data_IF_604250184852
#
_entry.id   IF_604250184852
#
_cell.length_a   1.000
_cell.length_b   1.000
_cell.length_c   1.000
_cell.angle_alpha   90.00
_cell.angle_beta   90.00
_cell.angle_gamma   90.00
#
_symmetry.space_group_name_H-M   'P 1'
#
loop_
_entity.id
_entity.type
_entity.pdbx_description
1 polymer ?
#
# COMPACT_ATOMS: atom_id res chain seq x y z
N UNK A 1 13.59 -61.39 13.81
CA UNK A 1 14.92 -61.38 13.84
C UNK A 1 15.78 -61.56 13.40
N UNK A 2 15.78 -60.90 12.02
CA UNK A 2 16.60 -61.41 10.54
C UNK A 2 17.61 -59.93 10.45
N UNK A 3 18.92 -60.09 9.50
CA UNK A 3 18.92 -58.34 9.63
C UNK A 3 18.68 -58.53 8.20
N UNK A 4 18.91 -57.52 7.89
CA UNK A 4 19.09 -56.54 6.42
C UNK A 4 20.30 -56.40 6.14
N UNK A 5 20.28 -56.92 4.95
CA UNK A 5 22.10 -56.87 4.35
C UNK A 5 22.08 -55.63 2.99
N UNK A 6 22.94 -54.91 3.72
CA UNK A 6 23.26 -53.43 3.13
C UNK A 6 24.23 -54.21 2.15
N UNK A 7 23.56 -53.89 0.44
CA UNK A 7 24.11 -53.81 -0.87
C UNK A 7 25.43 -52.71 -1.51
N UNK A 8 26.23 -52.79 -1.38
CA UNK A 8 27.18 -51.45 -1.94
C UNK A 8 27.08 -51.96 -3.10
N UNK A 9 26.67 -50.84 -3.90
CA UNK A 9 26.42 -50.72 -5.57
C UNK A 9 27.79 -49.72 -5.82
N UNK A 10 28.70 -50.25 -6.02
CA UNK A 10 29.73 -49.39 -7.10
C UNK A 10 29.45 -48.62 -8.27
N UNK A 11 29.87 -47.26 -8.56
CA UNK A 11 29.88 -46.58 -10.26
C UNK A 11 30.92 -46.37 -10.15
N UNK A 12 31.67 -47.51 -11.69
CA UNK A 12 32.63 -47.31 -12.37
C UNK A 12 32.64 -45.53 -13.25
N UNK A 13 33.38 -44.76 -12.58
CA UNK A 13 33.57 -43.36 -13.96
C UNK A 13 34.41 -43.83 -14.79
N UNK A 14 33.49 -43.75 -16.54
CA UNK A 14 33.86 -43.46 -16.97
C UNK A 14 34.20 -41.94 -17.69
N UNK A 15 35.42 -41.89 -18.14
CA UNK A 15 36.52 -40.62 -18.80
C UNK A 15 36.25 -40.82 -19.99
N UNK A 16 35.33 -40.10 -20.99
CA UNK A 16 35.14 -39.56 -22.13
C UNK A 16 35.97 -38.30 -21.96
N UNK A 17 37.44 -38.45 -23.06
CA UNK A 17 38.48 -37.24 -23.33
C UNK A 17 37.63 -37.11 -25.08
N UNK A 18 36.79 -35.98 -25.57
CA UNK A 18 36.77 -35.38 -26.28
C UNK A 18 37.73 -34.16 -26.88
N UNK A 19 38.92 -34.53 -27.71
CA UNK A 19 39.41 -33.04 -28.14
C UNK A 19 38.65 -31.96 -28.71
N UNK A 20 39.40 -30.86 -28.82
CA UNK A 20 38.64 -29.41 -29.29
C UNK A 20 38.79 -29.84 -30.36
N UNK A 21 38.02 -28.97 -31.32
CA UNK A 21 37.80 -27.74 -32.56
C UNK A 21 38.00 -26.75 -32.21
N UNK A 22 39.36 -25.92 -32.28
CA UNK A 22 39.33 -24.37 -32.80
C UNK A 22 38.78 -24.11 -33.35
N UNK A 23 37.57 -22.67 -33.70
CA UNK A 23 37.49 -21.74 -33.98
C UNK A 23 36.41 -20.70 -33.24
N UNK A 24 37.84 -19.78 -33.21
CA UNK A 24 37.38 -18.28 -32.78
C UNK A 24 36.38 -17.61 -33.43
N UNK A 25 34.86 -17.58 -32.58
CA UNK A 25 34.18 -16.25 -33.14
C UNK A 25 34.20 -15.80 -31.93
N UNK A 26 34.47 -14.31 -32.31
CA UNK A 26 34.81 -13.77 -31.66
C UNK A 26 32.69 -12.54 -31.72
N UNK A 27 32.18 -13.17 -30.39
CA UNK A 27 31.47 -12.53 -30.36
C UNK A 27 31.91 -11.85 -28.96
N UNK A 28 31.82 -10.09 -29.60
CA UNK A 28 31.55 -8.99 -28.75
C UNK A 28 30.42 -9.05 -28.39
N UNK A 29 29.94 -9.50 -27.07
CA UNK A 29 28.75 -9.20 -26.27
C UNK A 29 28.72 -8.05 -25.87
N UNK A 30 27.88 -6.72 -26.40
CA UNK A 30 28.13 -5.38 -25.57
C UNK A 30 28.06 -5.41 -24.26
N UNK A 31 28.45 -4.40 -23.80
CA UNK A 31 28.18 -4.34 -22.01
C UNK A 31 27.01 -4.36 -21.82
N UNK A 32 26.53 -5.28 -21.27
CA UNK A 32 25.38 -5.18 -20.39
C UNK A 32 25.40 -3.90 -19.81
N UNK A 33 24.31 -3.01 -20.25
CA UNK A 33 23.99 -1.56 -19.82
C UNK A 33 23.87 -1.83 -17.81
N UNK A 34 25.21 -1.37 -17.12
CA UNK A 34 24.57 -1.19 -15.92
C UNK A 34 23.12 -0.51 -15.39
N UNK A 35 22.71 -1.29 -14.51
CA UNK A 35 21.56 -0.41 -14.12
C UNK A 35 21.90 1.22 -14.06
N UNK A 36 20.65 1.67 -14.25
CA UNK A 36 21.00 3.22 -14.47
C UNK A 36 20.35 3.43 -13.22
N UNK A 37 21.39 4.28 -12.03
CA UNK A 37 21.12 4.30 -10.61
C UNK A 37 20.35 5.13 -10.82
N UNK A 38 19.09 5.39 -10.49
CA UNK A 38 17.85 6.33 -10.70
C UNK A 38 18.49 7.70 -9.93
N UNK A 39 18.73 8.68 -10.08
CA UNK A 39 19.28 9.35 -9.76
C UNK A 39 18.03 9.91 -8.08
N UNK A 40 18.56 10.74 -7.26
CA UNK A 40 18.05 11.01 -6.01
C UNK A 40 16.95 11.97 -6.71
N UNK A 41 15.68 11.53 -6.17
CA UNK A 41 14.72 12.50 -6.83
C UNK A 41 14.55 13.33 -5.35
N UNK A 42 15.44 14.86 -6.40
CA UNK A 42 15.93 16.22 -5.82
C UNK A 42 14.77 16.61 -4.45
N UNK A 43 14.96 16.81 -3.68
CA UNK A 43 14.08 17.18 -2.62
C UNK A 43 13.51 18.51 -2.70
N UNK A 44 11.99 18.56 -3.19
CA UNK A 44 11.47 19.96 -3.95
C UNK A 44 11.32 21.38 -2.59
N UNK A 45 12.50 22.35 -2.48
CA UNK A 45 12.23 22.86 -1.36
C UNK A 45 10.85 23.96 -1.71
N UNK A 46 10.23 23.81 -0.62
CA UNK A 46 9.14 24.63 -0.46
C UNK A 46 9.13 25.57 0.40
N UNK A 47 8.57 26.33 0.21
CA UNK A 47 8.43 27.81 1.51
C UNK A 47 7.49 27.85 2.15
N UNK A 48 7.37 27.95 3.34
CA UNK A 48 6.25 27.90 4.42
C UNK A 48 6.08 27.08 5.52
N UNK A 49 4.86 26.98 6.24
CA UNK A 49 4.90 26.11 7.26
C UNK A 49 4.51 24.31 6.54
N UNK A 50 5.26 23.90 7.56
CA UNK A 50 5.33 22.64 6.62
C UNK A 50 3.77 21.59 6.97
N UNK A 51 2.98 20.93 6.17
CA UNK A 51 1.61 20.49 7.02
C UNK A 51 2.19 19.16 6.34
N UNK A 52 1.78 18.35 7.73
CA UNK A 52 1.89 17.26 7.97
C UNK A 52 0.39 16.45 7.28
N UNK A 53 0.73 15.64 6.56
CA UNK A 53 -0.32 14.33 6.51
C UNK A 53 -0.33 13.30 6.53
N UNK A 54 -1.02 12.60 7.42
CA UNK A 54 -0.83 11.05 7.98
C UNK A 54 -1.75 10.32 6.64
N UNK A 55 -0.69 9.26 5.66
CA UNK A 55 -2.10 8.22 5.33
C UNK A 55 -2.03 6.94 5.70
N UNK A 56 -3.14 6.90 6.13
CA UNK A 56 -4.11 5.95 7.11
C UNK A 56 -4.17 5.11 6.42
N UNK A 57 -3.99 3.96 5.93
CA UNK A 57 -4.37 2.79 5.01
C UNK A 57 -4.19 1.67 4.82
N UNK A 58 -4.31 0.83 3.92
CA UNK A 58 -3.87 -0.41 3.85
C UNK A 58 -2.81 -0.98 2.51
N UNK A 59 -2.83 -1.88 2.05
CA UNK A 59 -1.70 -2.11 1.07
C UNK A 59 -1.90 -0.55 -0.03
N UNK A 60 -2.98 -0.16 -0.10
CA UNK A 60 -2.84 0.60 -1.49
C UNK A 60 -1.97 1.93 -0.95
N UNK A 61 -1.93 2.30 0.17
CA UNK A 61 -1.29 3.28 0.86
C UNK A 61 0.58 2.99 1.05
N UNK A 62 0.25 1.86 1.85
CA UNK A 62 1.86 0.76 1.85
C UNK A 62 2.31 0.58 0.39
N UNK A 63 1.70 0.99 -0.77
CA UNK A 63 2.63 0.57 -2.03
C UNK A 63 3.06 -0.45 -1.98
N UNK A 64 1.84 -1.69 -1.81
CA UNK A 64 1.98 -3.53 -2.45
C UNK A 64 2.14 -3.74 -3.50
N UNK A 65 3.81 -4.18 -3.80
CA UNK A 65 4.56 -4.19 -5.41
C UNK A 65 5.04 -3.29 -5.75
N UNK A 66 5.08 -2.25 -5.29
CA UNK A 66 5.62 -0.67 -5.97
C UNK A 66 7.28 -0.59 -5.18
N UNK A 67 8.25 0.25 -5.86
CA UNK A 67 9.52 0.89 -5.50
C UNK A 67 8.82 1.97 -4.25
N UNK A 68 9.44 2.34 -3.17
CA UNK A 68 9.19 2.86 -2.15
C UNK A 68 8.77 4.42 -2.39
N UNK A 69 9.58 4.78 -3.85
CA UNK A 69 9.11 6.41 -4.55
C UNK A 69 7.94 6.41 -5.34
N UNK A 70 7.43 4.89 -5.57
CA UNK A 70 6.26 4.98 -6.63
C UNK A 70 5.00 4.56 -5.42
N UNK A 71 4.52 4.99 -4.30
CA UNK A 71 3.98 4.58 -3.45
C UNK A 71 3.21 6.03 -3.51
N UNK A 72 1.56 5.67 -2.91
CA UNK A 72 1.02 6.75 -3.19
C UNK A 72 0.86 8.07 -2.29
N UNK A 73 1.54 7.82 -1.01
CA UNK A 73 1.90 8.94 -0.13
C UNK A 73 3.10 9.74 -0.42
N UNK A 74 4.34 9.42 -1.28
CA UNK A 74 5.34 9.75 -1.84
C UNK A 74 5.06 10.44 -3.22
N UNK A 75 4.35 9.88 -3.95
CA UNK A 75 3.85 10.74 -4.99
C UNK A 75 3.12 11.57 -4.98
N UNK A 76 1.98 11.59 -3.45
CA UNK A 76 0.51 12.62 -3.31
C UNK A 76 1.94 13.85 -2.64
N UNK A 77 3.13 13.34 -1.84
CA UNK A 77 3.88 14.69 -1.49
C UNK A 77 4.76 15.53 -2.57
N UNK A 78 4.92 14.60 -3.30
CA UNK A 78 5.79 15.37 -4.84
C UNK A 78 5.07 16.34 -5.08
N UNK A 79 3.58 15.61 -5.58
CA UNK A 79 2.68 16.59 -6.17
C UNK A 79 2.19 17.78 -5.60
N UNK A 80 2.24 17.86 -4.28
CA UNK A 80 1.49 18.96 -3.39
C UNK A 80 2.73 19.76 -3.37
N UNK A 81 4.08 19.35 -3.26
CA UNK A 81 5.16 20.26 -3.05
C UNK A 81 5.44 20.84 -4.69
N UNK A 82 5.26 20.08 -5.81
CA UNK A 82 5.20 20.91 -6.91
C UNK A 82 4.08 21.94 -6.90
N UNK A 83 2.95 21.76 -6.12
CA UNK A 83 1.95 22.60 -6.66
C UNK A 83 2.14 23.88 -5.27
N UNK A 84 3.65 23.92 -4.76
CA UNK A 84 3.67 24.64 -4.02
C UNK A 84 3.30 24.58 -2.23
N UNK A 85 2.74 23.42 -2.10
CA UNK A 85 2.63 23.23 -0.54
C UNK A 85 3.56 22.67 0.36
N UNK A 86 4.25 23.17 1.24
CA UNK A 86 5.34 22.41 1.97
C UNK A 86 4.88 21.26 2.64
N UNK A 87 4.34 20.11 2.05
CA UNK A 87 3.59 18.91 2.65
C UNK A 87 4.59 18.33 2.93
N UNK A 88 4.47 17.21 4.05
CA UNK A 88 5.00 15.95 4.66
C UNK A 88 3.99 14.73 4.50
N UNK A 89 4.04 14.16 3.81
CA UNK A 89 3.12 12.72 3.97
C UNK A 89 3.88 11.53 4.67
N UNK A 90 3.14 11.39 5.31
CA UNK A 90 3.92 10.04 6.48
C UNK A 90 3.31 9.01 5.72
N UNK A 91 3.53 7.74 5.54
CA UNK A 91 3.16 7.09 4.99
C UNK A 91 2.51 5.95 6.48
N UNK A 92 1.52 5.41 6.61
CA UNK A 92 1.23 4.41 7.69
C UNK A 92 -0.10 3.52 7.28
N UNK A 93 0.39 3.41 5.92
CA UNK A 93 -0.23 1.88 5.32
C UNK A 93 -0.07 0.63 6.01
N UNK A 94 -0.61 -0.11 5.93
CA UNK A 94 -0.31 -1.95 6.52
C UNK A 94 -1.17 -2.64 5.42
N UNK A 95 -0.34 -3.12 4.72
CA UNK A 95 -0.92 -4.73 3.67
C UNK A 95 -1.96 -5.62 4.14
N UNK A 96 -3.07 -5.20 3.69
CA UNK A 96 -3.94 -6.46 4.37
C UNK A 96 -4.80 -6.14 5.61
N UNK A 97 -4.50 -4.50 5.99
CA UNK A 97 -5.54 -4.26 6.96
C UNK A 97 -6.91 -4.15 6.30
N UNK A 98 -7.60 -4.50 7.38
CA UNK A 98 -9.45 -4.35 7.66
C UNK A 98 -9.37 -3.08 8.03
N UNK A 99 -11.05 -2.22 7.85
CA UNK A 99 -11.56 -1.52 9.09
C UNK A 99 -11.21 -1.86 10.69
N UNK A 100 -10.98 -2.92 11.25
CA UNK A 100 -11.20 -3.67 12.36
C UNK A 100 -9.82 -3.76 13.25
N UNK A 101 -9.01 -3.79 11.94
CA UNK A 101 -7.19 -3.76 12.00
C UNK A 101 -6.66 -2.50 11.96
N UNK A 102 -7.34 -1.58 11.23
CA UNK A 102 -6.82 -0.04 11.42
C UNK A 102 -7.26 0.45 12.83
N UNK A 103 -8.79 0.45 12.58
CA UNK A 103 -9.25 0.57 14.19
C UNK A 103 -8.21 0.46 15.80
N UNK A 104 -7.70 -0.79 15.73
CA UNK A 104 -7.29 -0.77 16.70
C UNK A 104 -5.51 -0.60 16.60
N UNK A 105 -5.37 -0.37 15.82
CA UNK A 105 -4.06 0.84 15.43
C UNK A 105 -3.81 2.07 15.29
N UNK A 106 -4.88 2.52 15.22
CA UNK A 106 -4.84 4.13 14.86
C UNK A 106 -4.42 5.15 15.92
N UNK A 107 -4.69 4.50 17.44
CA UNK A 107 -4.87 5.23 18.60
C UNK A 107 -3.15 5.17 18.66
N UNK A 108 -2.81 4.38 18.63
CA UNK A 108 -1.03 4.12 18.59
C UNK A 108 -0.22 4.45 18.07
N UNK A 109 -0.84 4.70 16.01
CA UNK A 109 0.05 5.41 15.21
C UNK A 109 0.22 6.93 15.52
N UNK A 110 -1.37 7.26 15.98
CA UNK A 110 -1.41 9.25 15.65
C UNK A 110 -0.49 9.19 17.54
N UNK A 111 -0.14 8.65 18.37
CA UNK A 111 0.65 8.59 19.51
C UNK A 111 2.18 8.56 19.15
N UNK A 112 2.11 7.83 18.04
CA UNK A 112 3.86 7.41 17.53
C UNK A 112 4.52 8.81 16.27
N UNK A 113 3.11 9.48 16.37
CA UNK A 113 3.60 10.91 15.49
C UNK A 113 4.39 11.94 16.32
N UNK A 114 5.77 12.49 16.63
CA UNK A 114 6.43 13.10 16.85
C UNK A 114 5.42 15.03 16.65
N UNK A 115 4.53 14.92 15.96
CA UNK A 115 3.52 16.32 15.92
C UNK A 115 2.74 15.97 15.37
N UNK A 116 1.28 16.53 16.28
CA UNK A 116 -0.03 15.89 15.19
C UNK A 116 -0.35 16.40 14.20
N UNK A 117 -0.75 15.51 13.56
CA UNK A 117 -0.99 15.40 11.71
C UNK A 117 -2.02 16.52 11.55
N UNK A 118 -1.85 17.52 10.40
CA UNK A 118 -2.61 18.54 9.98
C UNK A 118 -3.70 17.84 8.80
N UNK A 119 -3.95 16.75 9.00
CA UNK A 119 -4.58 15.60 8.24
C UNK A 119 -4.41 14.49 8.16
N UNK A 120 -5.55 13.83 8.70
CA UNK A 120 -5.48 12.03 7.98
C UNK A 120 -6.12 11.99 6.76
N UNK A 121 -5.38 11.21 5.97
CA UNK A 121 -5.76 10.44 4.91
C UNK A 121 -6.74 9.14 5.56
N UNK A 122 -7.93 9.10 5.64
CA UNK A 122 -8.40 7.56 6.15
C UNK A 122 -8.83 6.41 5.11
N UNK A 123 -8.52 5.48 3.97
CA UNK A 123 -8.20 4.73 3.06
C UNK A 123 -8.34 3.34 3.71
N UNK A 124 -9.44 2.60 3.62
CA UNK A 124 -9.62 1.28 4.39
C UNK A 124 -11.13 0.60 3.69
N UNK A 125 -11.60 -0.44 3.34
CA UNK A 125 -12.75 -1.25 3.40
C UNK A 125 -12.22 -1.94 2.48
N UNK A 126 -11.32 -1.88 1.11
CA UNK A 126 -10.90 -2.53 0.48
C UNK A 126 -11.02 -4.03 0.51
N UNK A 127 -10.10 -4.95 2.05
CA UNK A 127 -10.12 -6.13 2.35
C UNK A 127 -11.10 -6.47 3.36
N UNK A 128 -12.56 -5.37 3.46
CA UNK A 128 -13.54 -5.88 4.37
C UNK A 128 -14.31 -6.36 3.07
N UNK A 129 -14.47 -6.02 2.14
CA UNK A 129 -15.15 -5.86 1.29
C UNK A 129 -14.74 -7.55 0.17
N UNK A 130 -13.29 -7.73 0.17
CA UNK A 130 -12.33 -8.57 0.01
C UNK A 130 -12.86 -10.18 0.96
N UNK A 131 -13.25 -10.11 2.48
CA UNK A 131 -13.06 -10.66 3.12
C UNK A 131 -14.74 -10.73 3.35
N UNK A 132 -15.40 -10.11 2.58
CA UNK A 132 -17.06 -10.63 3.07
C UNK A 132 -17.46 -10.12 4.46
N UNK A 133 -16.66 -8.98 4.70
CA UNK A 133 -17.15 -8.46 5.86
C UNK A 133 -18.25 -7.71 5.44
N UNK A 134 -19.64 -7.29 6.77
CA UNK A 134 -20.51 -7.23 6.25
C UNK A 134 -20.53 -5.39 6.37
N UNK A 135 -20.92 -4.50 5.44
CA UNK A 135 -20.67 -3.08 6.11
C UNK A 135 -21.20 -2.18 6.92
N UNK A 136 -22.08 -2.87 7.62
CA UNK A 136 -22.24 -2.33 8.84
C UNK A 136 -21.12 -2.08 10.02
N UNK A 137 -20.43 -3.28 10.09
CA UNK A 137 -19.05 -3.78 10.74
C UNK A 137 -18.23 -2.91 9.70
N UNK A 138 -17.93 -2.61 9.45
CA UNK A 138 -16.76 -1.51 8.43
C UNK A 138 -17.50 -0.18 9.09
N UNK A 139 -18.83 0.01 8.62
CA UNK A 139 -19.35 1.35 9.09
C UNK A 139 -18.79 1.72 10.37
N UNK A 140 -18.84 1.11 11.46
CA UNK A 140 -18.84 0.82 12.79
C UNK A 140 -17.77 1.00 13.22
N UNK A 141 -16.46 0.22 12.85
CA UNK A 141 -14.87 0.60 12.50
C UNK A 141 -14.78 2.00 12.20
N UNK A 142 -15.33 2.52 11.17
CA UNK A 142 -14.76 3.90 10.80
C UNK A 142 -15.41 4.52 11.46
N UNK A 143 -17.09 4.71 12.28
CA UNK A 143 -17.53 5.58 13.33
C UNK A 143 -16.21 5.95 14.43
N UNK A 144 -15.60 4.77 14.56
CA UNK A 144 -14.78 4.91 15.86
C UNK A 144 -13.45 5.34 15.59
N UNK A 145 -13.12 5.21 14.48
CA UNK A 145 -11.72 5.60 14.16
C UNK A 145 -12.08 7.23 13.95
N UNK A 146 -12.81 7.99 13.01
CA UNK A 146 -13.84 9.09 13.05
C UNK A 146 -13.70 9.82 14.64
N UNK A 147 -14.15 9.09 15.48
CA UNK A 147 -14.39 9.64 16.48
C UNK A 147 -13.18 9.71 17.53
N UNK A 148 -12.03 8.94 17.28
CA UNK A 148 -11.02 9.02 17.83
C UNK A 148 -10.11 10.47 17.25
N UNK A 149 -10.28 10.41 15.86
CA UNK A 149 -9.59 11.88 15.19
C UNK A 149 -10.66 13.33 15.89
N UNK A 150 -11.75 12.77 15.67
CA UNK A 150 -12.47 14.28 16.25
C UNK A 150 -12.06 14.73 18.01
N UNK A 151 -12.14 13.57 18.47
CA UNK A 151 -11.53 13.91 20.11
C UNK A 151 -10.24 14.41 19.90
N UNK A 152 -9.03 14.18 19.21
CA UNK A 152 -8.16 14.64 18.70
C UNK A 152 -8.08 15.69 18.59
N UNK A 153 -9.13 16.60 17.56
CA UNK A 153 -9.33 17.50 16.74
C UNK A 153 -8.38 17.36 15.23
N UNK A 154 -8.89 16.21 15.00
CA UNK A 154 -7.88 16.29 13.81
C UNK A 154 -8.29 16.01 12.36
N UNK A 155 -8.55 16.77 11.61
CA UNK A 155 -9.07 16.88 9.78
C UNK A 155 -9.16 15.42 9.15
N UNK A 156 -9.82 15.17 8.74
CA UNK A 156 -10.15 13.85 8.07
C UNK A 156 -10.64 14.35 6.69
N UNK A 157 -9.86 13.67 5.73
CA UNK A 157 -10.19 13.37 4.32
C UNK A 157 -10.47 11.76 4.00
N UNK A 158 -11.53 11.33 4.23
CA UNK A 158 -11.75 9.71 3.63
C UNK A 158 -12.19 9.64 2.20
N UNK A 159 -10.83 8.49 1.74
CA UNK A 159 -10.57 8.08 0.66
C UNK A 159 -11.76 6.78 0.49
N UNK A 160 -13.20 7.24 -0.39
CA UNK A 160 -14.05 6.40 -0.54
C UNK A 160 -14.27 5.10 -1.66
N UNK A 161 -14.22 3.92 -1.28
CA UNK A 161 -14.11 2.67 -2.04
C UNK A 161 -15.91 2.49 -2.80
N UNK A 162 -15.96 1.76 -3.90
CA UNK A 162 -16.91 0.75 -4.10
C UNK A 162 -16.66 -0.38 -3.95
N UNK A 163 -17.99 -1.07 -4.31
CA UNK A 163 -18.29 -2.61 -4.31
C UNK A 163 -18.43 -2.93 -5.56
N UNK A 164 -17.54 -3.87 -6.28
CA UNK A 164 -17.99 -3.99 -7.82
C UNK A 164 -19.73 -5.26 -8.01
N UNK A 165 -20.23 -5.08 -8.60
CA UNK A 165 -21.53 -5.69 -8.97
C UNK A 165 -22.01 -7.14 -8.37
N UNK A 166 -20.81 -8.32 -8.72
CA UNK A 166 -20.58 -9.30 -8.10
C UNK A 166 -21.06 -9.27 -6.64
N UNK A 167 -20.77 -8.59 -5.83
CA UNK A 167 -21.26 -8.48 -4.42
C UNK A 167 -22.56 -8.69 -4.30
N UNK A 168 -23.67 -8.49 -5.28
CA UNK A 168 -24.84 -8.44 -5.30
C UNK A 168 -25.24 -6.53 -4.38
N UNK A 169 -26.57 -6.40 -5.25
CA UNK A 169 -26.82 -5.06 -5.16
C UNK A 169 -27.16 -4.64 -3.56
N UNK A 170 -27.63 -5.38 -2.64
CA UNK A 170 -27.85 -4.96 -1.54
C UNK A 170 -26.41 -4.66 -0.57
N UNK A 171 -25.45 -5.28 -0.65
CA UNK A 171 -24.08 -5.34 -0.21
C UNK A 171 -23.69 -4.04 -0.54
N UNK A 172 -23.54 -4.27 -2.51
CA UNK A 172 -22.98 -2.88 -3.03
C UNK A 172 -23.43 -1.40 -2.49
N UNK A 173 -24.51 -1.83 -2.57
CA UNK A 173 -25.79 -0.04 -1.88
C UNK A 173 -25.17 0.17 -0.56
N UNK A 174 -25.48 -0.73 0.60
CA UNK A 174 -24.81 -0.13 1.90
C UNK A 174 -23.28 0.45 1.95
N UNK A 175 -22.34 -0.78 1.02
CA UNK A 175 -21.08 -0.46 0.84
C UNK A 175 -20.20 1.04 0.96
N UNK A 176 -21.06 1.13 -0.66
CA UNK A 176 -20.84 2.49 -1.48
C UNK A 176 -21.54 3.66 -0.33
N UNK A 177 -22.91 3.51 0.14
CA UNK A 177 -23.29 4.53 0.99
C UNK A 177 -22.78 4.93 2.09
N UNK A 178 -21.84 3.92 2.78
CA UNK A 178 -21.49 3.90 4.19
C UNK A 178 -20.16 5.44 4.63
N UNK A 179 -19.26 5.80 3.12
CA UNK A 179 -18.38 6.35 2.83
C UNK A 179 -19.41 8.07 3.10
N UNK A 180 -20.29 8.00 2.19
CA UNK A 180 -20.97 9.23 1.58
C UNK A 180 -21.39 9.67 3.48
N UNK A 181 -22.17 8.68 3.75
CA UNK A 181 -22.58 8.68 4.83
C UNK A 181 -21.85 9.00 6.46
N UNK A 182 -20.89 8.57 6.22
CA UNK A 182 -19.62 8.58 8.16
C UNK A 182 -19.20 10.70 7.43
N UNK A 183 -19.21 10.62 6.09
CA UNK A 183 -18.69 12.34 5.75
C UNK A 183 -19.76 13.12 6.68
N UNK A 184 -20.72 13.25 5.85
CA UNK A 184 -22.28 13.57 6.53
C UNK A 184 -22.18 13.93 7.82
N UNK A 185 -22.38 12.46 8.73
CA UNK A 185 -22.44 12.56 10.04
C UNK A 185 -21.47 13.28 11.25
N UNK A 186 -19.98 13.13 10.39
CA UNK A 186 -18.71 13.69 11.24
C UNK A 186 -18.49 15.07 10.12
N UNK A 187 -18.97 15.58 9.51
CA UNK A 187 -18.34 16.78 8.67
C UNK A 187 -17.23 16.42 8.14
N UNK A 188 -16.54 15.10 7.60
CA UNK A 188 -15.18 14.95 7.21
C UNK A 188 -15.61 15.61 5.62
N UNK A 189 -14.34 15.56 5.22
CA UNK A 189 -14.24 15.59 3.52
C UNK A 189 -14.62 14.26 2.88
N UNK A 190 -14.79 14.11 1.85
CA UNK A 190 -14.66 12.20 0.78
C UNK A 190 -14.35 12.90 -0.39
N UNK A 191 -13.51 12.10 -0.49
CA UNK A 191 -12.93 11.52 -2.18
C UNK A 191 -14.29 10.61 -2.61
N UNK A 192 -15.23 10.50 -2.85
CA UNK A 192 -16.31 9.32 -3.38
C UNK A 192 -15.78 8.07 -3.78
N UNK A 193 -15.18 8.06 -4.65
CA UNK A 193 -13.89 6.77 -5.25
C UNK A 193 -12.55 7.13 -5.56
N UNK A 194 -12.00 7.33 -5.22
CA UNK A 194 -10.24 7.12 -5.07
C UNK A 194 -10.08 7.07 -6.22
N UNK A 195 -10.28 5.75 -6.27
CA UNK A 195 -9.21 4.77 -7.61
C UNK A 195 -9.87 5.23 -8.99
N UNK A 196 -10.80 6.58 -9.09
CA UNK A 196 -12.19 6.48 -9.93
C UNK A 196 -11.09 6.76 -11.33
N UNK A 197 -9.99 7.57 -11.55
CA UNK A 197 -9.10 7.90 -12.65
C UNK A 197 -8.23 6.42 -13.14
N UNK A 198 -8.42 5.35 -12.40
CA UNK A 198 -7.85 4.11 -13.00
C UNK A 198 -8.75 2.99 -13.67
N UNK A 199 -10.35 3.81 -13.61
CA UNK A 199 -11.39 2.44 -14.34
C UNK A 199 -11.53 3.28 -14.95
N UNK A 200 -11.43 4.28 -15.59
CA UNK A 200 -11.57 5.47 -17.07
C UNK A 200 -10.65 5.06 -18.04
#
# INVERSE_FOLDING_TARGET
ISPMRLRHLSITAAVLVLAACDGAQDDTVPPESAPSEAAPVADIAVAGPERRILAFGDSLFAGYGLEEEEGYPEQLEDALRQGGINARVIDAGVSGDTSAAGRQRLAFTLDAQDTKPDLVLLELGGNDMLRGIQPDQTRANFAAMLDELQERDIPVLLMGMRAPPNYGTEYQQRFDALYSELAREYGARLVPFWLESIFE
#
